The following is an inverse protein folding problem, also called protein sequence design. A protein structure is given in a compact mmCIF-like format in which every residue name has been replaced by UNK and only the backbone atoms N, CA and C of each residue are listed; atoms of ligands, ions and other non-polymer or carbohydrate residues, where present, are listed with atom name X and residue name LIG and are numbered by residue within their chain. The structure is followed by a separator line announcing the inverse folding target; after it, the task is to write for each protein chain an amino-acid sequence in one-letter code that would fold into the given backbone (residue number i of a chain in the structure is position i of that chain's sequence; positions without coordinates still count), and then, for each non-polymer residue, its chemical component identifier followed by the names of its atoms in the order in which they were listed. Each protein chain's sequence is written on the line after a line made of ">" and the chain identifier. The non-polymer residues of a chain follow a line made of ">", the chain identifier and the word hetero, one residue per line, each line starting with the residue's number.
data_IF_440256922676
#
_entry.id   IF_440256922676
#
_cell.length_a   1.000
_cell.length_b   1.000
_cell.length_c   1.000
_cell.angle_alpha   90.00
_cell.angle_beta   90.00
_cell.angle_gamma   90.00
#
_symmetry.space_group_name_H-M   'P 1'
#
loop_
_entity.id
_entity.type
_entity.pdbx_description
1 polymer ?
#
# COMPACT_ATOMS: atom_id res chain seq x y z
N UNK A 1 20.72 13.47 14.27
CA UNK A 1 20.00 12.57 14.55
C UNK A 1 18.81 13.10 15.10
N UNK A 2 17.71 13.57 14.30
CA UNK A 2 16.48 14.05 14.88
C UNK A 2 15.33 13.03 14.79
N UNK A 3 15.02 12.57 15.62
CA UNK A 3 13.34 11.68 16.03
C UNK A 3 12.25 12.56 15.63
N UNK A 4 11.42 12.56 14.89
CA UNK A 4 10.28 13.40 14.37
C UNK A 4 8.81 11.99 14.75
N UNK A 5 8.23 11.96 16.06
CA UNK A 5 7.43 11.29 16.26
C UNK A 5 5.96 11.00 15.53
N UNK A 6 6.65 10.66 14.25
CA UNK A 6 4.81 10.50 12.91
C UNK A 6 5.55 8.56 12.59
N UNK A 7 4.98 7.87 13.41
CA UNK A 7 5.04 6.74 13.11
C UNK A 7 4.95 6.17 11.49
N UNK A 8 6.14 6.04 10.65
CA UNK A 8 6.69 5.86 9.61
C UNK A 8 6.10 4.60 8.77
N UNK A 9 5.20 4.16 8.41
CA UNK A 9 4.75 2.90 7.34
C UNK A 9 5.91 2.54 6.72
N UNK A 10 7.18 1.57 6.78
CA UNK A 10 7.72 0.93 5.35
C UNK A 10 7.23 1.17 4.47
N UNK A 11 7.94 0.95 3.22
CA UNK A 11 7.48 0.63 2.11
C UNK A 11 6.37 -0.66 1.81
N UNK A 12 7.00 -1.50 2.29
CA UNK A 12 6.68 -2.84 1.93
C UNK A 12 5.29 -2.97 2.90
N UNK A 13 5.20 -2.39 4.02
CA UNK A 13 3.68 -2.36 4.79
C UNK A 13 2.62 -1.30 4.03
N UNK A 14 3.23 -0.01 3.67
CA UNK A 14 2.02 0.51 2.68
C UNK A 14 1.77 -0.42 1.12
N UNK A 15 2.73 -0.84 0.77
CA UNK A 15 2.30 -1.77 -0.81
C UNK A 15 1.27 -3.18 -0.03
N UNK A 16 1.49 -3.81 1.02
CA UNK A 16 0.76 -4.72 1.80
C UNK A 16 -0.25 -3.96 1.91
N UNK A 17 -0.34 -2.96 2.82
CA UNK A 17 -2.30 -2.59 2.73
C UNK A 17 -2.78 -1.93 1.40
N UNK A 18 -2.22 -1.16 0.56
CA UNK A 18 -2.46 -0.93 -0.57
C UNK A 18 -3.07 -2.15 -1.42
N UNK A 19 -2.28 -3.32 -1.09
CA UNK A 19 -2.89 -4.39 -2.01
C UNK A 19 -4.49 -4.97 -1.27
N UNK A 20 -4.17 -5.02 0.00
CA UNK A 20 -5.44 -5.67 0.76
C UNK A 20 -6.48 -4.61 0.34
N UNK A 21 -6.47 -3.45 0.32
CA UNK A 21 -7.37 -2.45 0.05
C UNK A 21 -8.07 -2.25 -1.59
N UNK A 22 -7.00 -2.48 -2.36
CA UNK A 22 -7.71 -2.44 -3.84
C UNK A 22 -7.64 -3.68 -4.99
N UNK A 23 -6.57 -4.83 -4.47
CA UNK A 23 -7.15 -6.05 -4.86
C UNK A 23 -7.35 -7.10 -4.24
N UNK A 24 -7.43 -7.05 -2.76
CA UNK A 24 -8.83 -7.76 -2.20
C UNK A 24 -9.90 -7.40 -1.81
N UNK A 25 -10.38 -6.07 -2.03
CA UNK A 25 -11.49 -5.26 -1.62
C UNK A 25 -11.91 -4.82 -0.77
N UNK A 26 -11.19 -5.02 0.30
CA UNK A 26 -10.87 -4.97 1.88
C UNK A 26 -11.30 -3.13 2.30
N UNK A 27 -12.41 -3.29 3.23
CA UNK A 27 -12.58 -1.89 3.80
C UNK A 27 -11.71 -1.61 4.62
N UNK A 28 -11.39 0.11 4.98
CA UNK A 28 -10.23 0.78 5.58
C UNK A 28 -9.87 0.38 7.07
N UNK A 29 -11.25 0.03 7.29
CA UNK A 29 -11.11 -0.48 8.95
C UNK A 29 -10.37 -2.04 8.97
N UNK A 30 -10.69 -3.17 7.76
CA UNK A 30 -10.07 -4.46 7.95
C UNK A 30 -8.69 -3.91 7.64
N UNK A 31 -8.19 -3.45 6.64
CA UNK A 31 -6.90 -3.02 5.94
C UNK A 31 -6.20 -2.62 7.76
N UNK A 32 -7.02 -1.77 8.19
CA UNK A 32 -6.23 -1.70 9.35
C UNK A 32 -5.76 -2.27 10.34
N UNK A 33 -6.69 -3.25 10.63
CA UNK A 33 -6.42 -4.28 11.32
C UNK A 33 -5.55 -5.50 11.22
N UNK A 34 -5.39 -5.40 9.93
CA UNK A 34 -4.64 -6.73 9.29
C UNK A 34 -3.25 -5.55 9.39
N UNK A 35 -2.91 -5.03 8.99
CA UNK A 35 -1.81 -4.01 8.96
C UNK A 35 -0.91 -3.37 10.47
N UNK A 36 -1.74 -3.31 11.53
CA UNK A 36 -1.43 -2.45 12.65
C UNK A 36 -2.18 -2.78 13.80
N UNK A 37 -1.79 -3.32 14.95
CA UNK A 37 -2.18 -3.81 16.39
C UNK A 37 -2.65 -2.91 16.84
N UNK A 38 -1.96 -1.63 16.82
CA UNK A 38 -2.35 -0.53 17.30
C UNK A 38 -3.43 -0.07 17.60
N UNK A 39 -4.20 -0.41 18.64
CA UNK A 39 -5.47 -0.22 19.72
C UNK A 39 -5.96 1.55 19.02
N UNK A 40 -7.23 1.99 18.79
CA UNK A 40 -7.55 3.22 18.42
C UNK A 40 -7.53 3.80 19.55
N UNK A 41 -6.30 5.09 19.29
CA UNK A 41 -6.51 6.07 20.68
C UNK A 41 -7.18 7.51 20.00
N UNK A 42 -8.45 7.97 20.33
CA UNK A 42 -8.69 8.88 19.48
C UNK A 42 -9.55 9.22 18.24
N UNK A 43 -10.13 10.24 17.51
CA UNK A 43 -10.67 10.86 16.45
C UNK A 43 -9.87 10.65 15.18
N UNK A 44 -9.30 9.39 15.10
CA UNK A 44 -8.76 8.77 14.23
C UNK A 44 -9.58 7.83 13.23
N UNK A 45 -10.39 7.38 13.63
CA UNK A 45 -11.58 6.44 13.39
C UNK A 45 -12.38 6.95 11.81
N UNK A 46 -11.93 7.75 11.68
CA UNK A 46 -12.77 8.30 10.52
C UNK A 46 -12.16 7.90 9.30
N UNK A 47 -12.43 7.01 8.77
CA UNK A 47 -11.46 6.38 6.89
C UNK A 47 -9.93 6.09 7.35
N UNK A 48 -9.48 5.57 7.14
CA UNK A 48 -7.51 5.57 7.18
C UNK A 48 -7.77 6.20 5.88
N UNK A 49 -7.15 7.73 5.92
CA UNK A 49 -6.67 8.45 5.00
C UNK A 49 -5.62 8.61 4.49
N UNK A 50 -4.70 7.61 5.33
CA UNK A 50 -3.48 7.44 5.08
C UNK A 50 -3.45 6.65 3.11
N UNK A 51 -4.59 5.99 3.47
CA UNK A 51 -4.66 4.81 1.94
C UNK A 51 -5.09 5.85 0.64
N UNK A 52 -6.11 6.84 1.16
CA UNK A 52 -6.45 7.77 -0.24
C UNK A 52 -5.10 9.11 -0.63
N UNK A 53 -4.18 9.24 0.86
CA UNK A 53 -3.06 10.16 0.53
C UNK A 53 -2.14 9.40 -0.20
N UNK A 54 -1.99 8.02 0.10
CA UNK A 54 -1.01 7.19 -0.50
C UNK A 54 -1.38 6.56 -1.95
N UNK A 55 -2.60 6.59 -2.22
CA UNK A 55 -3.08 6.47 -3.81
C UNK A 55 -2.69 7.86 -4.16
N UNK A 56 -3.04 8.93 -3.60
CA UNK A 56 -2.31 10.27 -4.06
C UNK A 56 -1.05 10.48 -4.79
N UNK A 57 -0.27 9.86 -3.96
CA UNK A 57 1.33 9.60 -4.04
C UNK A 57 1.94 8.75 -4.59
N UNK A 58 1.40 7.84 -5.28
CA UNK A 58 1.26 7.31 -6.17
C UNK A 58 1.39 7.35 -7.63
N UNK A 59 0.20 8.16 -7.70
CA UNK A 59 -0.17 9.13 -8.88
C UNK A 59 0.66 10.23 -9.20
N UNK A 60 1.17 10.44 -7.71
CA UNK A 60 2.10 12.02 -7.98
C UNK A 60 3.69 11.15 -8.27
N UNK A 61 3.88 10.16 -8.60
CA UNK A 61 4.90 9.26 -8.26
C UNK A 61 6.30 9.21 -7.17
N UNK A 62 5.08 10.15 -6.15
CA UNK A 62 6.13 10.01 -4.86
C UNK A 62 6.36 8.56 -3.80
N UNK A 63 5.47 7.67 -4.52
CA UNK A 63 5.53 6.52 -4.02
C UNK A 63 5.93 5.46 -4.72
N UNK A 64 7.16 4.61 -4.41
CA UNK A 64 7.45 3.75 -5.54
C UNK A 64 8.09 3.76 -7.27
N UNK A 65 8.70 5.41 -6.72
CA UNK A 65 8.83 6.47 -8.13
C UNK A 65 9.40 5.23 -9.12
N UNK A 66 9.68 4.15 -8.96
CA UNK A 66 10.48 3.64 -10.24
C UNK A 66 9.09 3.07 -10.66
N UNK A 67 8.41 2.52 -10.50
CA UNK A 67 7.07 1.60 -11.16
C UNK A 67 6.36 2.71 -12.19
N UNK A 68 6.39 1.93 -13.43
CA UNK A 68 5.55 2.74 -14.27
C UNK A 68 4.24 2.04 -14.46
N UNK A 69 3.19 3.08 -13.88
CA UNK A 69 1.63 2.38 -13.65
C UNK A 69 0.83 2.55 -14.94
N UNK A 70 1.64 3.25 -16.43
CA UNK A 70 1.10 3.56 -17.95
C UNK A 70 -0.29 4.43 -17.70
N UNK A 71 -1.56 4.08 -18.72
CA UNK A 71 -2.66 4.79 -18.39
C UNK A 71 -3.33 3.77 -16.89
N UNK A 72 -4.35 4.76 -16.37
CA UNK A 72 -4.76 3.98 -15.22
C UNK A 72 -5.89 5.09 -15.03
N UNK A 73 -7.28 3.69 -14.72
CA UNK A 73 -8.48 4.86 -14.84
C UNK A 73 -8.55 5.51 -13.25
N UNK A 74 -9.14 6.73 -13.49
CA UNK A 74 -9.53 7.77 -12.86
C UNK A 74 -10.17 7.14 -11.47
N UNK A 75 -9.84 7.31 -10.00
CA UNK A 75 -10.04 7.19 -9.00
C UNK A 75 -9.02 6.27 -8.06
N UNK A 76 -8.78 6.54 -6.94
CA UNK A 76 -8.01 5.93 -6.13
C UNK A 76 -7.54 4.33 -5.72
N UNK A 77 -8.91 3.94 -5.76
CA UNK A 77 -8.90 2.41 -5.93
C UNK A 77 -7.93 1.60 -6.99
N UNK A 78 -8.06 2.55 -8.52
CA UNK A 78 -7.66 2.07 -9.79
C UNK A 78 -6.29 2.19 -9.36
N UNK A 79 -5.54 3.81 -9.32
CA UNK A 79 -4.19 3.89 -9.57
C UNK A 79 -3.61 2.62 -8.16
N UNK A 80 -4.38 2.43 -6.85
CA UNK A 80 -3.93 1.65 -6.34
C UNK A 80 -3.89 0.20 -6.18
N UNK A 81 -4.54 -0.40 -7.14
CA UNK A 81 -4.78 -1.49 -7.96
C UNK A 81 -3.68 -1.94 -9.09
N UNK A 82 -3.74 -0.64 -9.81
CA UNK A 82 -2.27 -0.92 -10.78
C UNK A 82 -1.24 -0.69 -10.58
N UNK A 83 -0.71 -0.10 -9.56
CA UNK A 83 0.19 0.12 -8.26
C UNK A 83 0.91 -1.26 -7.53
N UNK A 84 -0.03 -1.99 -6.84
CA UNK A 84 -0.11 -3.27 -6.28
C UNK A 84 -0.06 -4.31 -7.34
N UNK A 85 -0.54 -4.55 -8.27
CA UNK A 85 -0.42 -5.43 -9.03
C UNK A 85 1.10 -5.18 -9.91
N UNK A 86 1.53 -4.11 -10.14
CA UNK A 86 2.88 -3.91 -10.59
C UNK A 86 4.18 -4.15 -9.65
N UNK A 87 3.49 -3.93 -8.36
CA UNK A 87 4.15 -4.48 -7.09
C UNK A 87 4.77 -6.25 -7.07
N UNK A 88 3.34 -6.99 -7.61
CA UNK A 88 3.38 -8.34 -7.18
C UNK A 88 4.24 -8.68 -8.61
N UNK A 89 4.19 -8.17 -9.87
CA UNK A 89 4.86 -8.46 -10.57
C UNK A 89 6.65 -8.80 -10.50
N UNK A 90 6.68 -7.65 -9.28
CA UNK A 90 8.28 -7.23 -9.13
C UNK A 90 8.68 -8.29 -8.05
N UNK A 91 7.57 -9.31 -7.21
CA UNK A 91 7.75 -10.09 -6.36
C UNK A 91 8.70 -10.86 -6.95
N UNK A 92 9.64 -11.93 -5.77
CA UNK A 92 10.20 -13.00 -6.24
C UNK A 92 9.49 -13.88 -6.38
N UNK A 93 10.32 -15.04 -7.03
CA UNK A 93 9.84 -16.07 -7.85
C UNK A 93 8.91 -16.91 -6.42
N UNK A 94 9.86 -17.21 -5.27
CA UNK A 94 8.94 -18.19 -4.53
C UNK A 94 8.17 -17.61 -3.27
N UNK A 95 7.16 -15.94 -4.00
CA UNK A 95 6.55 -15.82 -3.30
C UNK A 95 4.87 -15.51 -4.23
N UNK A 96 5.32 -16.35 -5.28
CA UNK A 96 4.14 -16.68 -6.23
C UNK A 96 3.00 -17.07 -6.21
N UNK A 97 3.17 -18.00 -4.85
CA UNK A 97 1.99 -18.64 -4.47
C UNK A 97 1.44 -18.61 -3.29
N UNK A 98 2.43 -16.86 -3.19
CA UNK A 98 1.63 -16.34 -1.07
C UNK A 98 0.52 -15.58 -1.85
N UNK A 99 -0.40 -14.81 -1.07
CA UNK A 99 -1.26 -14.31 -1.35
C UNK A 99 -1.13 -12.81 -1.39
N UNK A 100 -1.58 -12.43 -2.43
CA UNK A 100 -1.28 -11.15 -2.80
C UNK A 100 -1.16 -9.74 -2.66
N UNK A 101 -1.55 -9.79 -1.19
CA UNK A 101 -0.48 -8.85 -0.48
C UNK A 101 0.65 -9.17 0.20
N UNK A 102 1.20 -10.40 0.31
CA UNK A 102 2.11 -10.85 0.18
C UNK A 102 3.01 -10.58 -0.91
N UNK A 103 2.49 -10.73 -1.36
CA UNK A 103 3.49 -10.54 -2.90
C UNK A 103 3.89 -8.87 -3.08
N UNK A 104 2.56 -8.06 -3.19
CA UNK A 104 2.98 -6.57 -3.11
C UNK A 104 3.86 -6.17 -2.15
N UNK A 105 3.94 -7.06 -1.03
CA UNK A 105 4.75 -6.48 0.01
C UNK A 105 6.27 -6.79 0.06
N UNK A 106 6.73 -8.63 -1.09
CA UNK A 106 7.99 -8.30 -1.26
C UNK A 106 8.56 -8.09 -2.23
N UNK A 107 7.67 -7.52 -3.48
CA UNK A 107 7.58 -6.65 -4.67
C UNK A 107 8.16 -5.20 -4.17
N UNK A 108 7.63 -4.95 -3.49
CA UNK A 108 7.86 -3.53 -2.76
C UNK A 108 10.04 -3.41 -2.11
N UNK A 109 10.11 -4.08 -1.77
CA UNK A 109 11.32 -4.19 -1.19
C UNK A 109 12.54 -4.21 -2.34
N UNK A 110 11.85 -5.10 -3.67
CA UNK A 110 12.76 -4.75 -4.95
C UNK A 110 12.74 -3.90 -5.76
N UNK A 111 11.99 -2.52 -5.73
CA UNK A 111 11.62 -1.57 -6.46
C UNK A 111 11.72 -0.39 -5.42
N UNK A 112 11.99 -0.47 -4.21
CA UNK A 112 12.47 0.52 -3.44
C UNK A 112 13.44 1.29 -3.17
#
# INVERSE_FOLDING_TARGET
>A
MSISPRKRFSGEAIAFALALWALCGLGADEVRQRTSDWRRQGDAARGWRSLTRWARQLRARQLFGALHLGAVADGPRAVTARAAQALCEHAPLAWRSAPLAHQAFAGARHVS
#
